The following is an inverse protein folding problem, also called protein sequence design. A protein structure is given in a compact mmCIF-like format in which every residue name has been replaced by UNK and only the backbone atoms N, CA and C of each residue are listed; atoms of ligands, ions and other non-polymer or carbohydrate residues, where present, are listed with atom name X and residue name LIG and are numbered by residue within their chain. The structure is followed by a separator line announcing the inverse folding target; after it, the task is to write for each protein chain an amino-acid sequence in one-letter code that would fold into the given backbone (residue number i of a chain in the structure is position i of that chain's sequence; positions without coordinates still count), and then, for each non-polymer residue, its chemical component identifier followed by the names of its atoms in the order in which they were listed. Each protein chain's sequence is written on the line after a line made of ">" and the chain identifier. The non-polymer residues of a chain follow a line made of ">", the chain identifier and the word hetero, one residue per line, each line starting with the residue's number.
data_IF_818909659188
#
_entry.id   IF_818909659188
#
_cell.length_a   1.000
_cell.length_b   1.000
_cell.length_c   1.000
_cell.angle_alpha   90.00
_cell.angle_beta   90.00
_cell.angle_gamma   90.00
#
_symmetry.space_group_name_H-M   'P 1'
#
loop_
_entity.id
_entity.type
_entity.pdbx_description
1 polymer ?
#
# COMPACT_ATOMS: atom_id res chain seq x y z
N UNK A 1 -17.61 -6.47 -3.26
CA UNK A 1 -17.13 -6.52 -4.36
C UNK A 1 -16.80 -5.32 -5.26
N UNK A 2 -18.26 -4.64 -5.70
CA UNK A 2 -17.63 -3.78 -6.52
C UNK A 2 -16.51 -2.72 -5.98
N UNK A 3 -17.03 -2.15 -4.98
CA UNK A 3 -16.08 -1.48 -4.14
C UNK A 3 -15.03 -1.66 -3.85
N UNK A 4 -14.86 -2.87 -3.81
CA UNK A 4 -13.38 -3.64 -3.60
C UNK A 4 -12.20 -3.53 -4.91
N UNK A 5 -13.21 -3.53 -6.00
CA UNK A 5 -12.66 -3.87 -7.53
C UNK A 5 -12.45 -2.49 -7.67
N UNK A 6 -12.74 -1.28 -7.36
CA UNK A 6 -12.96 0.25 -7.89
C UNK A 6 -11.47 0.33 -7.51
N UNK A 7 -11.07 0.22 -5.65
CA UNK A 7 -9.88 0.43 -4.96
C UNK A 7 -8.67 -0.04 -5.51
N UNK A 8 -9.33 -1.40 -5.81
CA UNK A 8 -7.77 -2.15 -6.73
C UNK A 8 -7.39 -1.56 -7.93
N UNK A 9 -8.30 -0.73 -8.71
CA UNK A 9 -8.01 0.22 -10.03
C UNK A 9 -7.43 1.29 -9.76
N UNK A 10 -8.03 1.96 -8.43
CA UNK A 10 -7.10 2.83 -7.99
C UNK A 10 -6.11 2.95 -7.21
N UNK A 11 -5.59 1.89 -6.84
CA UNK A 11 -4.30 1.52 -6.60
C UNK A 11 -3.08 1.05 -7.43
N UNK A 12 -3.55 0.27 -8.49
CA UNK A 12 -2.87 0.20 -9.92
C UNK A 12 -2.88 1.50 -10.52
N UNK A 13 -3.10 2.46 -11.12
CA UNK A 13 -2.82 4.05 -11.15
C UNK A 13 -2.52 4.59 -10.17
N UNK A 14 -2.26 4.14 -8.84
CA UNK A 14 -1.51 5.36 -7.92
C UNK A 14 0.02 4.19 -8.41
N UNK A 15 -0.04 3.02 -8.61
CA UNK A 15 1.19 2.47 -8.68
C UNK A 15 2.38 3.39 -9.69
N UNK A 16 1.49 3.34 -10.84
CA UNK A 16 1.66 3.58 -12.16
C UNK A 16 2.16 4.98 -11.76
N UNK A 17 1.37 6.13 -11.19
CA UNK A 17 2.14 7.48 -11.00
C UNK A 17 3.39 7.18 -10.10
N UNK A 18 3.64 6.22 -9.34
CA UNK A 18 4.72 6.08 -8.39
C UNK A 18 5.98 5.98 -9.11
N UNK A 19 5.98 5.00 -10.50
CA UNK A 19 6.93 4.40 -11.20
C UNK A 19 7.14 6.22 -12.19
N UNK A 20 6.27 6.62 -12.59
CA UNK A 20 6.99 7.81 -13.04
C UNK A 20 7.36 8.57 -12.19
N UNK A 21 6.89 9.00 -11.05
CA UNK A 21 7.70 9.84 -10.24
C UNK A 21 9.18 9.59 -9.94
N UNK A 22 9.32 8.35 -9.47
CA UNK A 22 10.21 7.50 -9.34
C UNK A 22 11.43 7.81 -10.60
N UNK A 23 10.98 7.94 -11.96
CA UNK A 23 12.20 7.93 -13.02
C UNK A 23 12.17 9.62 -12.78
N UNK A 24 11.60 10.41 -12.24
CA UNK A 24 11.69 11.83 -12.52
C UNK A 24 12.47 12.61 -11.29
N UNK A 25 13.05 11.38 -10.43
CA UNK A 25 13.95 11.57 -9.17
C UNK A 25 13.13 12.64 -8.18
N UNK A 26 11.71 12.29 -7.92
CA UNK A 26 10.63 13.07 -7.28
C UNK A 26 10.61 11.32 -6.09
N UNK A 27 11.51 11.15 -4.73
CA UNK A 27 11.28 9.75 -4.61
C UNK A 27 10.29 10.33 -3.47
N UNK A 28 10.35 11.18 -2.58
CA UNK A 28 9.46 11.37 -1.45
C UNK A 28 8.08 11.18 -2.26
N UNK A 29 7.61 11.53 -3.43
CA UNK A 29 6.44 11.80 -3.82
C UNK A 29 5.75 9.99 -4.59
N UNK A 30 6.83 9.33 -4.96
CA UNK A 30 7.34 8.25 -5.55
C UNK A 30 6.52 7.25 -4.29
N UNK A 31 7.16 7.36 -2.84
CA UNK A 31 6.58 6.65 -1.76
C UNK A 31 5.44 7.06 -1.51
N UNK A 32 5.08 8.34 -1.69
CA UNK A 32 3.67 8.37 -1.27
C UNK A 32 2.67 7.61 -1.97
N UNK A 33 2.79 8.16 -3.14
CA UNK A 33 2.11 6.79 -4.09
C UNK A 33 2.48 5.70 -3.68
N UNK A 34 2.89 4.95 -3.97
CA UNK A 34 2.96 3.85 -3.35
C UNK A 34 2.57 2.94 -2.29
N UNK A 35 2.98 4.03 -1.51
CA UNK A 35 1.98 3.62 0.17
C UNK A 35 0.17 3.72 -0.06
N UNK A 36 -0.05 4.81 -0.53
CA UNK A 36 -1.73 5.00 -1.08
C UNK A 36 -2.29 4.00 -1.82
N UNK A 37 -1.11 3.37 -2.59
CA UNK A 37 -1.78 2.31 -3.86
C UNK A 37 -1.71 1.34 -2.58
N UNK A 38 -0.68 0.71 -1.98
CA UNK A 38 -1.04 -0.31 -0.77
C UNK A 38 -2.41 0.02 0.03
N UNK A 39 -2.62 1.07 0.49
CA UNK A 39 -3.19 1.66 1.47
C UNK A 39 -4.79 1.02 0.98
N UNK A 40 -4.92 1.25 -0.29
CA UNK A 40 -6.31 1.33 -0.73
C UNK A 40 -6.51 -0.56 -1.34
N UNK A 41 -5.30 -1.13 -1.53
CA UNK A 41 -5.42 -2.41 -1.40
C UNK A 41 -6.10 -3.35 0.06
N UNK A 42 -5.37 -2.59 1.43
CA UNK A 42 -5.84 -3.10 2.43
C UNK A 42 -7.28 -2.60 2.61
N UNK A 43 -8.06 -1.78 2.46
CA UNK A 43 -9.03 -1.06 2.12
C UNK A 43 -10.03 -2.07 1.52
N UNK A 44 -9.46 -2.42 0.50
CA UNK A 44 -10.12 -3.86 -0.40
C UNK A 44 -10.55 -5.06 0.22
N UNK A 45 -9.25 -5.20 0.65
CA UNK A 45 -9.34 -6.63 1.68
C UNK A 45 -10.41 -6.72 2.27
N UNK A 46 -10.25 -5.10 3.65
CA UNK A 46 -10.77 -5.59 4.65
C UNK A 46 -12.13 -5.07 4.59
N UNK A 47 -13.09 -4.44 3.14
CA UNK A 47 -14.69 -4.29 2.83
C UNK A 47 -14.97 -5.86 2.19
N UNK A 48 -14.09 -7.21 2.20
CA UNK A 48 -14.47 -8.20 1.60
C UNK A 48 -15.00 -8.82 3.33
N UNK A 49 -14.57 -8.27 4.29
CA UNK A 49 -15.49 -8.92 5.71
C UNK A 49 -15.98 -7.42 6.37
N UNK A 50 -16.48 -6.27 5.45
CA UNK A 50 -17.80 -5.51 5.26
C UNK A 50 -17.19 -4.25 6.93
N UNK A 51 -15.41 -4.44 6.43
CA UNK A 51 -14.70 -3.56 7.42
C UNK A 51 -14.47 -2.09 6.98
N UNK A 52 -14.46 -1.22 7.68
CA UNK A 52 -14.44 0.22 7.11
C UNK A 52 -13.23 1.25 8.36
N UNK A 53 -12.52 1.88 7.94
CA UNK A 53 -12.23 2.90 9.22
C UNK A 53 -11.94 4.21 8.80
N UNK A 54 -11.87 5.24 9.31
CA UNK A 54 -11.67 6.75 8.80
C UNK A 54 -10.17 7.17 8.89
N UNK A 55 -9.31 5.94 9.78
CA UNK A 55 -7.73 6.05 10.06
C UNK A 55 -6.90 5.33 9.61
N UNK A 56 -5.94 6.55 8.84
CA UNK A 56 -4.78 5.65 8.39
C UNK A 56 -4.36 3.96 9.27
N UNK A 57 -4.63 4.77 10.51
CA UNK A 57 -3.99 3.56 11.44
C UNK A 57 -4.67 2.47 11.69
N UNK A 58 -5.91 2.84 11.76
CA UNK A 58 -7.38 2.04 12.16
C UNK A 58 -7.22 1.24 10.49
N UNK A 59 -7.29 1.10 9.51
CA UNK A 59 -7.00 0.45 8.49
C UNK A 59 -5.48 -0.60 8.71
N UNK A 60 -4.19 0.16 8.49
CA UNK A 60 -3.42 -0.83 9.15
C UNK A 60 -3.37 -1.75 10.06
N UNK A 61 -3.93 -1.90 11.07
CA UNK A 61 -4.01 -1.97 12.44
C UNK A 61 -4.90 -3.31 12.19
N UNK A 62 -6.01 -3.20 11.22
CA UNK A 62 -6.96 -3.86 11.06
C UNK A 62 -6.59 -4.98 10.03
N UNK A 63 -5.92 -4.50 8.72
CA UNK A 63 -5.57 -5.57 8.38
C UNK A 63 -4.33 -6.39 8.85
N UNK A 64 -3.26 -5.77 9.76
CA UNK A 64 -2.83 -6.49 10.37
C UNK A 64 -3.21 -7.99 10.93
N UNK A 65 -4.32 -6.85 11.51
CA UNK A 65 -5.05 -8.08 12.88
C UNK A 65 -6.12 -9.47 11.42
N UNK A 66 -6.84 -8.61 10.85
CA UNK A 66 -7.27 -9.35 10.13
C UNK A 66 -7.27 -10.30 8.56
N UNK A 67 -5.71 -10.02 8.26
CA UNK A 67 -5.30 -10.75 7.65
C UNK A 67 -3.87 -11.21 7.63
N UNK A 68 -2.81 -10.76 8.59
CA UNK A 68 -1.66 -11.17 8.76
C UNK A 68 -2.02 -11.96 9.92
N UNK A 69 -1.87 -11.46 11.32
CA UNK A 69 -2.19 -12.96 12.06
C UNK A 69 -2.65 -13.87 12.20
N UNK A 70 -4.01 -13.68 11.05
CA UNK A 70 -4.62 -15.02 10.77
C UNK A 70 -3.99 -16.05 9.47
N UNK A 71 -2.65 -15.25 9.07
CA UNK A 71 -2.24 -16.80 8.37
C UNK A 71 -2.69 -16.29 6.65
N UNK A 72 -4.00 -15.22 6.40
CA UNK A 72 -4.23 -14.74 4.89
C UNK A 72 -3.09 -14.66 4.13
N UNK A 73 -2.43 -13.45 4.46
CA UNK A 73 -1.09 -13.14 4.12
C UNK A 73 0.19 -13.19 4.52
N UNK A 74 1.37 -13.14 3.98
CA UNK A 74 2.98 -13.43 4.68
C UNK A 74 2.60 -12.72 5.45
N UNK A 75 3.50 -12.50 6.31
CA UNK A 75 4.54 -11.51 7.31
C UNK A 75 4.60 -9.96 6.74
N UNK A 76 5.53 -10.44 5.57
CA UNK A 76 6.07 -9.37 5.16
C UNK A 76 5.23 -8.26 4.48
N UNK A 77 4.14 -8.19 4.18
CA UNK A 77 2.79 -7.44 3.40
C UNK A 77 2.70 -6.42 4.74
N UNK A 78 2.51 -6.92 6.24
CA UNK A 78 2.08 -6.13 7.36
C UNK A 78 3.77 -5.39 7.44
N UNK A 79 4.57 -6.01 7.60
CA UNK A 79 6.38 -4.96 7.32
C UNK A 79 5.74 -4.14 6.32
N UNK A 80 5.96 -4.36 4.89
CA UNK A 80 5.92 -3.39 3.82
C UNK A 80 5.24 -2.15 4.01
N UNK A 81 3.79 -3.08 4.30
CA UNK A 81 2.24 -1.71 4.58
C UNK A 81 2.88 -0.66 5.79
N UNK A 82 3.55 -0.98 6.94
CA UNK A 82 4.12 0.13 7.95
C UNK A 82 5.39 0.36 7.87
N UNK A 83 6.37 -0.07 6.64
CA UNK A 83 7.49 0.65 6.42
C UNK A 83 6.98 1.84 5.07
N UNK A 84 6.19 1.55 4.12
CA UNK A 84 5.64 2.79 3.52
C UNK A 84 4.78 3.67 4.28
N UNK A 85 4.31 3.24 5.32
CA UNK A 85 3.50 4.50 5.71
C UNK A 85 4.25 5.08 6.63
N UNK A 86 5.59 4.80 7.74
CA UNK A 86 6.47 5.67 8.08
C UNK A 86 7.28 6.38 6.88
N UNK A 87 7.85 5.98 5.96
CA UNK A 87 8.25 6.56 5.22
C UNK A 87 7.63 7.62 3.97
N UNK A 88 6.31 7.65 4.03
CA UNK A 88 5.58 8.69 3.51
C UNK A 88 5.44 9.37 4.60
N UNK A 89 5.49 9.20 5.84
CA UNK A 89 4.99 10.44 6.68
C UNK A 89 6.77 11.23 6.51
N UNK A 90 7.65 10.78 6.63
CA UNK A 90 9.31 11.36 6.59
C UNK A 90 9.28 12.34 5.10
N UNK A 91 8.66 11.86 4.43
CA UNK A 91 8.91 12.89 2.84
C UNK A 91 7.94 13.83 3.00
N UNK A 92 6.66 13.89 3.77
CA UNK A 92 5.46 14.75 3.92
C UNK A 92 5.75 15.74 4.37
N UNK A 93 6.54 15.81 5.85
CA UNK A 93 6.69 15.94 7.16
C UNK A 93 8.41 16.98 7.00
N UNK A 94 9.20 16.38 5.88
CA UNK A 94 10.61 17.07 6.34
C UNK A 94 10.83 17.81 5.26
N UNK A 95 11.73 19.35 5.22
CA UNK A 95 12.12 19.88 4.40
C UNK A 95 12.57 19.12 3.29
N UNK A 96 14.01 18.94 3.62
CA UNK A 96 14.87 17.91 2.88
C UNK A 96 14.84 16.73 2.82
N UNK A 97 14.90 16.17 1.61
CA UNK A 97 14.05 14.43 1.19
C UNK A 97 15.26 13.59 2.10
N UNK A 98 14.72 12.77 3.12
CA UNK A 98 15.81 11.41 3.54
C UNK A 98 15.56 10.67 3.12
N UNK A 99 14.87 10.59 1.85
CA UNK A 99 14.31 8.84 1.30
C UNK A 99 15.33 9.09 -0.05
N UNK A 100 16.41 8.13 -0.21
CA UNK A 100 17.32 7.52 -1.05
C UNK A 100 16.59 7.02 -2.43
N UNK A 101 17.38 6.69 -3.81
CA UNK A 101 16.72 6.45 -4.65
C UNK A 101 16.27 5.06 -4.63
N UNK A 102 17.36 4.55 -3.91
CA UNK A 102 16.93 2.83 -3.62
C UNK A 102 15.97 2.38 -2.43
N UNK A 103 16.24 2.75 -1.71
CA UNK A 103 14.66 2.82 -0.51
C UNK A 103 13.12 3.11 -1.43
N UNK A 104 13.47 4.03 -2.28
CA UNK A 104 12.23 4.41 -3.04
C UNK A 104 11.65 3.55 -3.91
N UNK A 105 13.14 2.73 -4.66
CA UNK A 105 12.75 1.79 -5.81
C UNK A 105 12.41 0.27 -4.85
N UNK A 106 13.08 0.12 -3.36
CA UNK A 106 12.84 -1.22 -2.84
C UNK A 106 11.12 -0.99 -2.56
N UNK A 107 10.77 0.30 -1.97
CA UNK A 107 9.31 0.69 -1.76
C UNK A 107 7.98 0.42 -2.82
N UNK A 108 8.86 0.59 -3.62
CA UNK A 108 7.50 0.58 -5.19
C UNK A 108 7.97 -0.98 -5.45
N UNK A 109 8.94 -1.85 -5.14
CA UNK A 109 9.17 -3.46 -5.55
C UNK A 109 7.95 -3.98 -4.61
N UNK A 110 7.83 -3.42 -3.46
CA UNK A 110 7.10 -4.04 -2.31
C UNK A 110 5.69 -3.89 -2.56
N UNK A 111 5.33 -2.42 -3.23
CA UNK A 111 4.06 -1.92 -3.31
C UNK A 111 3.67 -3.09 -4.57
N UNK A 112 4.27 -3.31 -5.03
CA UNK A 112 4.13 -3.99 -6.43
C UNK A 112 3.49 -5.43 -6.50
N UNK A 113 4.45 -6.27 -5.11
CA UNK A 113 4.03 -7.36 -4.75
C UNK A 113 2.55 -7.23 -3.71
N UNK A 114 2.73 -6.26 -2.95
CA UNK A 114 1.51 -6.12 -1.97
C UNK A 114 0.40 -6.15 -2.83
N UNK A 115 0.21 -5.26 -3.96
CA UNK A 115 -0.85 -5.37 -5.06
C UNK A 115 -1.54 -6.72 -5.34
N UNK A 116 -0.20 -7.07 -6.20
CA UNK A 116 -0.59 -8.37 -7.13
C UNK A 116 -1.02 -9.68 -5.79
N UNK A 117 -0.21 -9.94 -4.80
CA UNK A 117 -1.11 -10.82 -3.62
C UNK A 117 -2.57 -9.84 -3.62
N UNK A 118 -2.55 -8.79 -2.81
CA UNK A 118 -4.10 -8.61 -2.75
C UNK A 118 -4.85 -9.23 -3.62
N UNK A 119 -4.60 -8.73 -4.83
CA UNK A 119 -5.48 -8.78 -6.25
C UNK A 119 -6.14 -10.28 -6.49
N UNK A 120 -4.57 -10.96 -6.45
CA UNK A 120 -4.84 -12.35 -6.66
C UNK A 120 -5.93 -13.21 -5.81
N UNK A 121 -5.75 -13.08 -4.28
CA UNK A 121 -6.57 -13.32 -3.22
C UNK A 121 -8.15 -12.94 -3.58
N UNK A 122 -8.07 -11.74 -4.26
CA UNK A 122 -9.46 -10.92 -4.20
C UNK A 122 -10.06 -11.74 -5.27
N UNK A 123 -9.44 -11.95 -6.21
CA UNK A 123 -10.11 -12.62 -7.23
C UNK A 123 -10.86 -14.15 -7.52
N UNK A 124 -9.90 -14.46 -6.04
CA UNK A 124 -10.68 -15.86 -5.74
C UNK A 124 -11.53 -15.89 -4.10
N UNK A 125 -11.79 -14.88 -4.40
CA UNK A 125 -13.12 -14.13 -2.82
C UNK A 125 -14.64 -14.55 -3.88
N UNK A 126 -14.58 -14.66 -5.33
CA UNK A 126 -15.56 -14.37 -5.81
C UNK A 126 -16.22 -15.23 -6.15
#
# INVERSE_FOLDING_TARGET
>A
MREAKALIKKAQRYLKSAEILLRDEDFDSSVSRTYYAMFYCAEAALLTKNLSFSSHKGVISAFGEHFIKTGIFPKELGRELNRAFEKRQIGDYEYTSLISNEEAKEILNSGRQFINTVEDWLIKQV
#
